data_IF_194592704394
#
_entry.id   IF_194592704394
#
_cell.length_a   1.000
_cell.length_b   1.000
_cell.length_c   1.000
_cell.angle_alpha   90.00
_cell.angle_beta   90.00
_cell.angle_gamma   90.00
#
_symmetry.space_group_name_H-M   'P 1'
#
loop_
_entity.id
_entity.type
_entity.pdbx_description
1 polymer ?
#
# COMPACT_ATOMS: atom_id res chain seq x y z
N UNK A 1 18.65 -13.04 12.55
CA UNK A 1 17.43 -12.66 11.92
C UNK A 1 16.70 -14.20 11.06
N UNK A 2 15.77 -14.75 11.82
CA UNK A 2 14.98 -16.10 10.85
C UNK A 2 14.37 -15.12 9.97
N UNK A 3 14.25 -15.03 8.77
CA UNK A 3 13.43 -14.59 7.71
C UNK A 3 12.75 -15.40 7.40
N UNK A 4 11.63 -15.31 8.38
CA UNK A 4 10.16 -15.73 8.00
C UNK A 4 9.91 -15.62 6.16
N UNK A 5 9.70 -17.06 6.23
CA UNK A 5 9.38 -16.95 4.83
C UNK A 5 7.73 -16.38 4.60
N UNK A 6 6.97 -15.30 4.17
CA UNK A 6 5.73 -15.20 3.57
C UNK A 6 4.80 -16.34 2.97
N UNK A 7 3.46 -16.55 3.78
CA UNK A 7 3.11 -17.87 3.35
C UNK A 7 2.07 -17.35 2.36
N UNK A 8 1.26 -15.82 2.51
CA UNK A 8 0.53 -15.32 1.60
C UNK A 8 0.86 -14.45 1.23
N UNK A 9 0.53 -13.81 0.15
CA UNK A 9 1.04 -11.90 -0.26
C UNK A 9 -0.58 -11.89 -1.00
N UNK A 10 -0.82 -10.19 -1.03
CA UNK A 10 -2.14 -9.34 -1.66
C UNK A 10 -1.75 -9.00 -2.90
N UNK A 11 -2.11 -9.69 -3.93
CA UNK A 11 -2.11 -9.41 -5.77
C UNK A 11 -3.51 -8.97 -6.25
N UNK A 12 -3.10 -8.37 -7.55
CA UNK A 12 -4.46 -8.23 -8.39
C UNK A 12 -4.74 -6.52 -8.42
N UNK A 13 -5.12 -5.95 -9.39
CA UNK A 13 -5.37 -4.54 -10.00
C UNK A 13 -7.04 -3.82 -9.56
N UNK A 14 -7.62 -4.70 -9.97
CA UNK A 14 -8.87 -4.89 -10.11
C UNK A 14 -9.31 -5.05 -8.69
N UNK A 15 -9.06 -5.69 -8.52
CA UNK A 15 -9.61 -7.02 -7.09
C UNK A 15 -8.71 -7.79 -6.26
N UNK A 16 -8.19 -7.00 -4.98
CA UNK A 16 -7.16 -7.87 -4.37
C UNK A 16 -7.67 -9.04 -3.37
N UNK A 17 -6.82 -9.47 -3.90
CA UNK A 17 -6.95 -11.21 -3.37
C UNK A 17 -5.44 -11.66 -2.89
N UNK A 18 -6.11 -12.53 -2.11
CA UNK A 18 -4.84 -13.49 -0.80
C UNK A 18 -4.60 -13.99 -1.52
N UNK A 19 -3.25 -14.30 -1.97
CA UNK A 19 -2.39 -15.73 -2.57
C UNK A 19 -1.12 -16.35 -2.02
N UNK A 20 -1.43 -17.59 -2.14
CA UNK A 20 -0.39 -18.47 -1.03
C UNK A 20 1.27 -18.11 -2.10
N UNK A 21 2.34 -18.15 -0.96
CA UNK A 21 3.46 -17.86 -1.82
C UNK A 21 4.20 -18.93 -3.06
N UNK A 22 3.34 -20.02 -2.87
CA UNK A 22 3.46 -21.48 -3.67
C UNK A 22 3.36 -20.53 -5.28
N UNK A 23 2.35 -19.76 -5.48
CA UNK A 23 2.00 -18.86 -6.61
C UNK A 23 3.13 -17.41 -6.81
N UNK A 24 3.82 -17.40 -6.03
CA UNK A 24 4.28 -16.22 -6.67
C UNK A 24 5.15 -15.78 -7.73
N UNK A 25 5.55 -16.66 -8.07
CA UNK A 25 6.79 -16.87 -9.27
C UNK A 25 5.43 -15.94 -10.65
N UNK A 26 3.92 -16.47 -10.82
CA UNK A 26 2.66 -16.15 -11.62
C UNK A 26 2.81 -14.28 -11.54
N UNK A 27 3.34 -13.95 -10.29
CA UNK A 27 2.91 -12.80 -9.94
C UNK A 27 4.53 -11.60 -10.05
N UNK A 28 5.34 -12.01 -9.92
CA UNK A 28 6.52 -12.05 -10.38
C UNK A 28 7.70 -12.11 -11.06
N UNK A 29 8.19 -10.95 -11.34
CA UNK A 29 9.00 -10.95 -12.69
C UNK A 29 10.58 -11.16 -12.37
N UNK A 30 11.09 -12.11 -13.33
CA UNK A 30 12.92 -12.58 -12.58
C UNK A 30 13.84 -11.13 -13.27
N UNK A 31 14.96 -11.09 -12.35
CA UNK A 31 15.54 -9.51 -12.58
C UNK A 31 17.35 -10.33 -12.95
N UNK A 32 17.16 -11.46 -11.96
CA UNK A 32 18.46 -12.21 -12.20
C UNK A 32 18.17 -13.48 -12.01
N UNK A 33 18.80 -14.04 -12.76
CA UNK A 33 19.24 -15.57 -13.09
C UNK A 33 20.10 -16.28 -11.65
N UNK A 34 21.50 -15.16 -11.66
CA UNK A 34 22.48 -15.78 -11.07
C UNK A 34 22.64 -14.63 -10.33
N UNK A 35 22.65 -14.48 -8.55
CA UNK A 35 21.77 -15.58 -8.21
C UNK A 35 20.17 -15.04 -8.81
N UNK A 36 19.69 -16.37 -8.30
CA UNK A 36 17.79 -16.23 -8.70
C UNK A 36 17.40 -15.02 -7.72
N UNK A 37 16.63 -14.20 -8.61
CA UNK A 37 16.05 -12.73 -7.76
C UNK A 37 15.01 -12.80 -8.86
N UNK A 38 13.89 -12.40 -7.96
CA UNK A 38 12.54 -11.51 -8.30
C UNK A 38 11.71 -10.79 -7.64
N UNK A 39 11.08 -9.98 -8.53
CA UNK A 39 10.61 -8.79 -7.89
C UNK A 39 9.04 -8.76 -8.02
N UNK A 40 7.72 -8.30 -7.48
CA UNK A 40 6.72 -8.17 -7.54
C UNK A 40 6.84 -6.62 -8.56
N UNK A 41 6.19 -6.37 -9.72
CA UNK A 41 6.24 -5.53 -10.48
C UNK A 41 5.47 -4.51 -9.78
N UNK A 42 6.28 -2.72 -9.60
CA UNK A 42 5.92 -1.92 -9.09
C UNK A 42 6.00 -0.87 -9.71
N UNK A 43 5.93 0.23 -9.88
CA UNK A 43 6.04 1.21 -10.43
C UNK A 43 7.32 1.90 -10.03
N UNK A 44 7.66 1.93 -8.94
CA UNK A 44 8.81 2.05 -8.23
C UNK A 44 9.90 1.28 -7.98
N UNK A 45 10.02 0.26 -9.02
CA UNK A 45 10.74 -0.70 -8.60
C UNK A 45 11.31 -0.73 -10.09
N UNK A 46 12.59 0.07 -10.43
CA UNK A 46 13.31 -0.19 -11.50
C UNK A 46 13.50 -1.90 -12.28
N UNK A 47 14.30 -2.20 -13.46
CA UNK A 47 14.26 -3.00 -13.91
C UNK A 47 15.57 -3.93 -13.66
N UNK A 48 16.13 -3.27 -12.60
CA UNK A 48 17.23 -3.97 -11.78
C UNK A 48 16.97 -4.51 -10.48
N UNK A 49 15.09 -4.36 -10.33
CA UNK A 49 14.81 -4.19 -8.90
C UNK A 49 15.27 -3.45 -7.81
N UNK A 50 15.61 -2.39 -8.13
CA UNK A 50 16.08 -1.07 -7.27
C UNK A 50 14.54 0.00 -7.08
N UNK A 51 14.45 0.65 -6.13
CA UNK A 51 13.65 1.01 -5.79
C UNK A 51 13.26 2.49 -6.26
N UNK A 52 13.27 3.15 -7.33
CA UNK A 52 13.34 4.68 -7.68
C UNK A 52 12.78 5.09 -6.36
N UNK A 53 13.40 5.79 -5.76
CA UNK A 53 13.05 7.09 -4.51
C UNK A 53 12.17 8.39 -4.73
N UNK A 54 12.26 8.76 -5.82
CA UNK A 54 11.65 9.94 -6.34
C UNK A 54 10.38 9.61 -6.98
N UNK A 55 10.14 8.30 -7.66
CA UNK A 55 8.58 7.97 -7.93
C UNK A 55 7.84 7.08 -6.87
N UNK A 56 8.78 7.02 -5.82
CA UNK A 56 7.65 6.51 -4.24
C UNK A 56 7.57 7.82 -3.67
N UNK A 57 8.31 8.73 -3.64
CA UNK A 57 8.02 9.82 -2.60
C UNK A 57 6.97 10.69 -3.45
N UNK A 58 7.05 10.57 -5.07
CA UNK A 58 5.57 11.22 -5.37
C UNK A 58 4.15 10.53 -4.83
N UNK A 59 4.47 9.26 -4.93
CA UNK A 59 3.08 8.42 -4.81
C UNK A 59 2.58 9.09 -3.25
N UNK A 60 3.71 8.86 -2.02
CA UNK A 60 3.36 9.60 -0.72
C UNK A 60 3.23 10.98 -1.13
N UNK A 61 3.42 11.96 -1.81
CA UNK A 61 3.10 13.23 -1.36
C UNK A 61 1.82 12.91 -2.02
N UNK A 62 1.20 12.72 -3.17
CA UNK A 62 0.23 12.47 -3.45
C UNK A 62 -0.84 11.81 -2.40
N UNK A 63 -0.88 10.88 -2.03
CA UNK A 63 -1.59 10.54 -0.53
C UNK A 63 -1.80 11.51 0.18
N UNK A 64 -0.87 11.74 1.28
CA UNK A 64 -0.46 12.57 1.93
C UNK A 64 -1.16 13.92 1.47
N UNK A 65 -1.04 14.78 0.87
CA UNK A 65 -1.17 15.89 0.08
C UNK A 65 -2.78 16.00 -0.02
N UNK A 66 -3.54 14.56 -0.88
CA UNK A 66 -4.86 14.30 -0.91
C UNK A 66 -5.47 14.21 1.10
N UNK A 67 -5.08 13.43 1.93
CA UNK A 67 -5.50 13.87 2.94
C UNK A 67 -5.42 15.06 3.69
N UNK A 68 -3.80 16.05 3.71
CA UNK A 68 -4.34 17.70 4.19
C UNK A 68 -5.38 18.08 3.72
N UNK A 69 -5.35 17.78 2.35
CA UNK A 69 -6.75 18.87 1.57
C UNK A 69 -8.35 18.82 2.32
N UNK A 70 -8.23 17.37 2.72
CA UNK A 70 -9.27 16.84 2.87
C UNK A 70 -8.97 15.92 4.08
N UNK A 71 -9.01 16.01 5.69
CA UNK A 71 -8.71 15.51 6.49
C UNK A 71 -10.21 14.51 7.23
N UNK A 72 -9.94 13.51 7.17
CA UNK A 72 -11.72 12.57 7.60
C UNK A 72 -11.83 11.93 6.04
N UNK A 73 -11.34 12.35 4.87
CA UNK A 73 -11.56 11.38 3.99
C UNK A 73 -11.36 10.33 3.86
N UNK A 74 -12.15 9.48 2.97
CA UNK A 74 -12.37 7.92 3.16
C UNK A 74 -11.33 7.21 2.24
N UNK A 75 -11.04 6.12 2.95
CA UNK A 75 -10.14 5.01 1.63
C UNK A 75 -10.54 5.17 0.76
N UNK A 76 -11.88 4.72 0.38
CA UNK A 76 -12.20 4.86 -0.83
C UNK A 76 -12.58 5.93 -2.00
N UNK A 77 -12.62 6.80 -1.23
CA UNK A 77 -12.26 8.24 -1.75
C UNK A 77 -10.91 8.77 -2.35
N UNK A 78 -9.85 8.62 -1.63
CA UNK A 78 -8.56 8.88 -1.69
C UNK A 78 -8.19 7.55 -2.83
N UNK A 79 -8.53 6.37 -2.84
CA UNK A 79 -8.38 5.32 -3.99
C UNK A 79 -9.20 6.43 -5.40
N UNK A 80 -10.02 6.58 -4.90
CA UNK A 80 -10.86 7.49 -6.41
C UNK A 80 -10.24 8.17 -6.68
N UNK A 81 -9.57 9.26 -6.18
CA UNK A 81 -9.12 10.49 -6.49
C UNK A 81 -7.48 10.58 -7.13
N UNK A 82 -7.23 8.79 -6.76
CA UNK A 82 -6.02 8.59 -6.95
C UNK A 82 -5.49 8.09 -8.21
N UNK A 83 -6.98 7.24 -8.64
CA UNK A 83 -7.11 6.10 -9.77
C UNK A 83 -6.38 6.73 -11.31
N UNK A 84 -6.39 7.30 -11.78
CA UNK A 84 -5.88 8.28 -12.62
C UNK A 84 -4.50 8.08 -13.09
N UNK A 85 -3.67 8.05 -11.84
CA UNK A 85 -2.52 7.79 -11.91
C UNK A 85 -1.66 6.34 -10.97
N UNK A 86 -2.79 6.14 -10.22
CA UNK A 86 -1.84 5.25 -8.86
C UNK A 86 -3.25 4.08 -9.38
N UNK A 87 -2.93 2.61 -9.14
CA UNK A 87 -3.24 1.34 -8.90
C UNK A 87 -3.89 1.30 -7.40
N UNK A 88 -4.78 0.75 -7.01
CA UNK A 88 -5.54 0.15 -5.90
C UNK A 88 -4.12 -0.03 -5.05
N UNK A 89 -3.67 -1.01 -5.65
CA UNK A 89 -2.84 -1.30 -4.94
C UNK A 89 -1.27 -0.52 -4.41
N UNK A 90 -0.87 0.40 -5.32
CA UNK A 90 -0.32 1.30 -5.13
C UNK A 90 0.07 2.19 -4.36
N UNK A 91 -1.90 2.99 -4.12
CA UNK A 91 -2.35 3.54 -2.88
C UNK A 91 -2.60 2.92 -1.97
N UNK A 92 -2.75 1.85 -1.58
CA UNK A 92 -2.86 1.02 -0.46
C UNK A 92 -1.81 0.49 0.25
N UNK A 93 -0.58 0.60 -0.63
CA UNK A 93 1.32 0.41 -0.05
C UNK A 93 2.03 1.90 0.35
N UNK A 94 1.47 2.86 -0.37
CA UNK A 94 1.78 4.53 0.14
C UNK A 94 1.06 4.60 1.29
N UNK A 95 -0.39 4.28 1.47
CA UNK A 95 -1.49 4.16 2.95
C UNK A 95 -0.81 3.61 3.82
N UNK A 96 -0.47 2.06 4.01
CA UNK A 96 0.13 1.87 4.71
C UNK A 96 1.88 2.36 5.50
N UNK A 97 2.53 2.42 4.31
CA UNK A 97 3.67 2.93 4.79
C UNK A 97 3.70 4.43 5.63
N UNK A 98 2.45 5.33 5.22
CA UNK A 98 2.87 6.28 5.95
C UNK A 98 1.83 6.33 7.09
N UNK A 99 0.63 4.92 7.15
CA UNK A 99 0.42 4.59 8.49
C UNK A 99 0.83 4.09 9.71
N UNK A 100 2.07 3.38 9.19
CA UNK A 100 2.98 2.83 9.87
C UNK A 100 4.34 3.72 10.69
N UNK A 101 4.71 4.52 9.67
CA UNK A 101 5.35 5.66 9.82
C UNK A 101 4.96 6.62 10.70
N UNK A 102 3.37 6.51 11.27
CA UNK A 102 3.15 7.78 11.75
C UNK A 102 2.64 9.36 11.59
N UNK A 103 2.37 9.07 9.84
CA UNK A 103 2.43 10.50 9.52
C UNK A 103 0.90 10.46 9.30
N UNK A 104 0.13 9.42 8.84
CA UNK A 104 -1.26 9.16 8.60
C UNK A 104 -2.02 8.43 9.70
N UNK A 105 -3.35 8.59 10.54
CA UNK A 105 -3.55 7.60 11.41
C UNK A 105 -5.12 7.39 10.78
N UNK A 106 -5.28 5.94 11.32
CA UNK A 106 -6.59 5.68 10.80
C UNK A 106 -7.76 5.93 11.79
N UNK A 107 -9.38 6.32 11.58
CA UNK A 107 -10.16 5.94 12.53
C UNK A 107 -11.48 5.20 11.60
N UNK A 108 -11.62 4.09 12.17
CA UNK A 108 -13.01 3.44 11.64
C UNK A 108 -14.02 3.90 12.97
N UNK A 109 -15.48 3.76 12.17
CA UNK A 109 -16.43 4.44 12.88
C UNK A 109 -16.88 3.39 13.53
N UNK A 110 -16.39 1.95 13.62
CA UNK A 110 -17.03 0.84 14.54
C UNK A 110 -15.32 0.21 15.52
N UNK A 111 -15.43 0.62 16.81
CA UNK A 111 -14.58 -0.15 17.84
C UNK A 111 -14.29 -1.93 16.87
N UNK A 112 -14.52 -1.97 15.99
CA UNK A 112 -13.57 -3.54 15.48
C UNK A 112 -12.92 -3.84 15.36
N UNK A 113 -11.73 -4.00 16.86
CA UNK A 113 -10.60 -4.56 16.70
C UNK A 113 -11.03 -6.27 16.26
N UNK A 114 -10.95 -6.00 14.88
CA UNK A 114 -10.31 -6.85 13.83
C UNK A 114 -9.09 -7.28 14.09
N UNK A 115 -8.81 -8.19 14.60
CA UNK A 115 -7.21 -9.03 14.48
C UNK A 115 -6.47 -8.77 13.16
N UNK A 116 -7.50 -8.82 12.39
CA UNK A 116 -7.00 -9.01 11.04
C UNK A 116 -6.97 -7.64 10.26
N UNK A 117 -6.83 -6.22 10.95
CA UNK A 117 -6.78 -4.85 10.73
C UNK A 117 -5.96 -4.29 9.92
N UNK A 118 -4.88 -5.36 9.76
CA UNK A 118 -3.91 -4.51 8.94
C UNK A 118 -3.13 -5.91 8.14
N UNK A 119 -3.41 -7.06 8.21
CA UNK A 119 -3.16 -8.11 7.48
C UNK A 119 -3.69 -8.49 6.16
N UNK A 120 -5.27 -8.11 5.92
CA UNK A 120 -5.60 -8.08 4.32
C UNK A 120 -5.87 -6.75 4.01
N UNK A 121 -6.17 -7.19 2.37
CA UNK A 121 -6.46 -5.85 1.92
C UNK A 121 -8.14 -5.30 2.39
N UNK A 122 -8.46 -3.83 2.29
CA UNK A 122 -9.72 -3.54 2.67
C UNK A 122 -10.96 -3.98 1.72
N UNK A 123 -11.79 -4.28 1.84
CA UNK A 123 -12.95 -4.38 0.93
C UNK A 123 -13.54 -3.22 0.51
N UNK A 124 -14.19 -3.08 -0.52
CA UNK A 124 -14.57 -1.45 -1.14
C UNK A 124 -15.58 -1.32 -0.22
N UNK A 125 -16.20 -1.91 1.15
CA UNK A 125 -17.27 -1.54 1.88
C UNK A 125 -16.17 -0.95 3.25
N UNK A 126 -15.48 -2.05 3.71
CA UNK A 126 -14.53 -1.43 4.78
C UNK A 126 -13.64 -0.25 4.08
N UNK A 127 -13.45 0.08 2.94
CA UNK A 127 -13.26 1.35 2.45
C UNK A 127 -13.72 2.64 2.67
N UNK A 128 -14.63 2.57 2.45
CA UNK A 128 -16.06 3.49 2.84
C UNK A 128 -16.26 3.52 4.20
N UNK A 129 -15.70 2.86 4.82
CA UNK A 129 -15.62 2.91 6.65
C UNK A 129 -14.75 3.30 7.33
N UNK A 130 -13.51 3.12 6.62
CA UNK A 130 -12.13 4.21 7.03
C UNK A 130 -11.58 5.25 6.62
N UNK A 131 -11.49 5.89 7.58
CA UNK A 131 -11.25 7.18 7.38
C UNK A 131 -9.53 7.79 7.26
N UNK A 132 -9.20 8.38 6.98
CA UNK A 132 -7.89 8.66 7.35
C UNK A 132 -7.58 10.89 7.43
N UNK A 133 -6.79 10.51 8.71
CA UNK A 133 -6.37 12.44 9.65
C UNK A 133 -4.89 12.13 9.27
N UNK A 134 -4.47 12.91 9.42
CA UNK A 134 -3.04 13.58 9.76
C UNK A 134 -2.55 12.78 11.06
N UNK A 135 -1.36 11.83 11.01
CA UNK A 135 -0.96 11.59 12.31
C UNK A 135 -0.25 12.78 13.08
N UNK A 136 0.58 12.33 14.29
CA UNK A 136 1.73 12.97 15.21
C UNK A 136 2.93 13.25 14.12
N UNK A 137 3.28 12.66 13.42
CA UNK A 137 4.23 12.94 12.67
C UNK A 137 4.11 14.21 11.51
N UNK A 138 5.03 15.03 11.85
CA UNK A 138 4.55 16.28 10.36
C UNK A 138 5.00 15.55 8.74
N UNK A 139 4.10 15.68 8.26
CA UNK A 139 4.02 15.61 7.06
C UNK A 139 5.06 15.95 5.98
N UNK A 140 5.45 16.79 6.08
CA UNK A 140 6.23 17.56 5.11
C UNK A 140 7.99 17.05 5.37
N UNK A 141 7.78 16.16 6.58
CA UNK A 141 8.95 15.13 6.23
C UNK A 141 9.47 13.90 5.81
N UNK A 142 8.17 13.83 4.99
CA UNK A 142 8.26 12.75 3.64
C UNK A 142 8.80 12.72 2.45
#
# INVERSE_FOLDING_TARGET
>A
MEDTVPLIFCAGYATLRVVSSAYARAWAVTISAEPPMRVFPRRWIDISGRKMVDVWDAALRAVIGTIVYRPGISQAEVCWRLRSVYDRQEVMEAVRYLSEEGFIKRRTAEQMRSLGSGLFPLDEDEEKRTHWFLGERHWYQT
#
